data_IF_276336683106
#
_entry.id   IF_276336683106
#
_cell.length_a   1.000
_cell.length_b   1.000
_cell.length_c   1.000
_cell.angle_alpha   90.00
_cell.angle_beta   90.00
_cell.angle_gamma   90.00
#
_symmetry.space_group_name_H-M   'P 1'
#
loop_
_entity.id
_entity.type
_entity.pdbx_description
1 polymer ?
#
# COMPACT_ATOMS: atom_id res chain seq x y z
N UNK A 1 19.98 -35.02 0.20
CA UNK A 1 19.42 -34.47 -0.54
C UNK A 1 19.53 -32.95 0.61
N UNK A 2 18.92 -32.52 1.43
CA UNK A 2 19.44 -31.35 2.02
C UNK A 2 20.07 -31.08 2.71
N UNK A 3 20.79 -32.44 3.27
CA UNK A 3 22.33 -32.20 4.23
C UNK A 3 23.52 -32.04 2.84
N UNK A 4 23.21 -32.65 2.18
CA UNK A 4 24.19 -32.23 0.75
C UNK A 4 24.33 -31.02 0.42
N UNK A 5 23.09 -30.88 0.17
CA UNK A 5 23.14 -28.91 -0.21
C UNK A 5 24.19 -28.60 0.86
N UNK A 6 23.56 -28.72 2.53
CA UNK A 6 24.43 -28.02 3.53
C UNK A 6 25.98 -28.33 3.29
N UNK A 7 26.26 -29.15 3.16
CA UNK A 7 27.41 -29.90 3.34
C UNK A 7 28.34 -29.42 2.28
N UNK A 8 27.74 -29.18 0.68
CA UNK A 8 28.17 -28.36 -0.26
C UNK A 8 28.53 -26.90 -0.17
N UNK A 9 27.39 -26.40 0.04
CA UNK A 9 27.61 -24.57 0.53
C UNK A 9 28.77 -24.64 1.32
N UNK A 10 29.01 -25.18 2.20
CA UNK A 10 30.41 -24.77 3.15
C UNK A 10 31.74 -25.14 2.53
N UNK A 11 31.61 -25.46 1.74
CA UNK A 11 32.84 -25.60 0.80
C UNK A 11 33.70 -23.93 0.43
N UNK A 12 34.59 -23.51 0.38
CA UNK A 12 35.04 -21.80 -0.57
C UNK A 12 34.73 -21.81 -2.74
N UNK A 13 34.56 -23.02 -3.12
CA UNK A 13 34.17 -23.15 -4.53
C UNK A 13 32.29 -22.79 -4.72
N UNK A 14 31.63 -22.51 -2.96
CA UNK A 14 30.75 -22.16 -3.05
C UNK A 14 30.49 -21.27 -2.58
N UNK A 15 29.69 -21.44 -1.14
CA UNK A 15 29.21 -20.11 -0.18
C UNK A 15 30.65 -19.81 1.16
N UNK A 16 31.30 -20.98 1.03
CA UNK A 16 32.22 -21.16 1.98
C UNK A 16 31.78 -21.29 4.06
N UNK A 17 30.62 -21.20 3.74
CA UNK A 17 29.73 -21.33 4.92
C UNK A 17 29.04 -22.27 5.34
N UNK A 18 28.34 -22.98 5.74
CA UNK A 18 27.15 -23.92 6.29
C UNK A 18 26.17 -23.41 6.23
N UNK A 19 25.01 -23.10 4.88
CA UNK A 19 23.63 -22.69 5.05
C UNK A 19 22.77 -23.47 5.27
N UNK A 20 21.85 -23.16 6.38
CA UNK A 20 20.81 -23.74 6.88
C UNK A 20 19.70 -23.69 5.44
N UNK A 21 19.86 -24.74 4.88
CA UNK A 21 18.39 -24.26 3.53
C UNK A 21 17.31 -24.06 4.22
N UNK A 22 16.42 -23.07 4.55
CA UNK A 22 14.84 -23.25 4.96
C UNK A 22 13.80 -23.39 3.24
N UNK A 23 13.29 -24.25 3.42
CA UNK A 23 12.57 -24.75 2.67
C UNK A 23 11.06 -23.57 2.64
N UNK A 24 10.74 -23.90 3.64
CA UNK A 24 9.63 -22.46 3.60
C UNK A 24 10.11 -21.22 4.07
N UNK A 25 9.32 -20.41 3.66
CA UNK A 25 9.39 -18.89 3.52
C UNK A 25 8.08 -18.72 4.69
N UNK A 26 8.22 -17.41 5.73
CA UNK A 26 7.10 -17.31 6.31
C UNK A 26 5.61 -16.59 5.19
N UNK A 27 4.90 -17.18 5.23
CA UNK A 27 3.43 -17.00 4.54
C UNK A 27 3.52 -15.38 4.50
N UNK A 28 3.64 -14.55 3.22
CA UNK A 28 3.63 -13.08 3.04
C UNK A 28 3.22 -13.08 1.31
N UNK A 29 2.75 -11.93 1.00
CA UNK A 29 2.31 -11.76 -0.17
C UNK A 29 3.26 -11.82 -1.33
N UNK A 30 4.70 -11.72 -0.85
CA UNK A 30 5.79 -11.67 -1.92
C UNK A 30 6.64 -13.21 -1.61
N UNK A 31 6.35 -13.98 -1.01
CA UNK A 31 7.05 -15.24 -0.47
C UNK A 31 7.38 -15.72 -1.87
N UNK A 32 6.66 -16.46 -3.12
CA UNK A 32 7.45 -16.66 -3.95
C UNK A 32 8.66 -15.92 -4.45
N UNK A 33 8.72 -14.46 -4.45
CA UNK A 33 10.10 -13.95 -4.79
C UNK A 33 11.35 -14.30 -3.77
N UNK A 34 10.94 -13.99 -2.25
CA UNK A 34 11.71 -14.90 -1.40
C UNK A 34 12.09 -15.91 -1.78
N UNK A 35 11.67 -17.21 -1.84
CA UNK A 35 11.83 -18.17 -2.11
C UNK A 35 12.70 -18.46 -3.53
N UNK A 36 12.98 -17.91 -4.65
CA UNK A 36 13.54 -17.57 -6.05
C UNK A 36 14.82 -16.79 -5.36
N UNK A 37 14.62 -15.67 -4.92
CA UNK A 37 15.84 -15.11 -4.12
C UNK A 37 17.38 -16.06 -3.56
N UNK A 38 16.43 -16.85 -2.63
CA UNK A 38 17.11 -17.68 -1.86
C UNK A 38 17.34 -19.05 -2.70
N UNK A 39 16.50 -18.97 -3.69
CA UNK A 39 17.44 -20.23 -4.63
C UNK A 39 18.50 -20.06 -5.24
N UNK A 40 18.18 -18.70 -5.56
CA UNK A 40 19.61 -17.93 -6.40
C UNK A 40 20.96 -17.93 -5.44
N UNK A 41 20.93 -17.43 -4.20
CA UNK A 41 21.78 -17.69 -3.47
C UNK A 41 22.80 -19.21 -3.51
N UNK A 42 21.78 -20.02 -3.46
CA UNK A 42 22.42 -21.68 -3.20
C UNK A 42 22.35 -22.48 -4.33
N UNK A 43 22.46 -21.34 -5.41
CA UNK A 43 22.02 -22.42 -7.23
C UNK A 43 22.98 -23.11 -7.42
N UNK A 44 24.64 -22.50 -7.28
CA UNK A 44 25.42 -23.29 -7.91
C UNK A 44 26.07 -25.23 -6.96
N UNK A 45 25.38 -24.97 -5.78
CA UNK A 45 25.33 -25.88 -4.74
C UNK A 45 23.91 -26.86 -4.97
N UNK A 46 22.56 -26.37 -5.18
CA UNK A 46 21.81 -27.23 -5.37
C UNK A 46 21.25 -27.39 -6.63
N UNK A 47 22.76 -27.03 -7.91
CA UNK A 47 22.76 -27.75 -9.06
C UNK A 47 23.95 -28.62 -8.95
N UNK A 48 24.84 -28.45 -8.40
CA UNK A 48 25.65 -29.96 -7.73
C UNK A 48 25.13 -31.16 -7.37
N UNK A 49 24.45 -30.48 -6.84
CA UNK A 49 23.33 -32.11 -5.74
C UNK A 49 22.49 -32.95 -6.94
N UNK A 50 21.50 -31.66 -7.55
CA UNK A 50 20.51 -32.62 -8.53
C UNK A 50 21.67 -32.94 -9.76
N UNK A 51 22.72 -32.83 -9.90
CA UNK A 51 23.21 -33.09 -10.91
C UNK A 51 23.57 -34.90 -10.52
N UNK A 52 23.98 -35.28 -9.01
CA UNK A 52 23.99 -36.39 -8.93
C UNK A 52 23.02 -37.65 -8.94
N UNK A 53 21.48 -36.35 -8.85
CA UNK A 53 20.22 -37.63 -8.92
C UNK A 53 19.74 -37.40 -10.81
N UNK A 54 20.92 -36.40 -11.56
CA UNK A 54 20.58 -36.93 -13.25
C UNK A 54 18.97 -35.68 -13.41
N UNK A 55 19.18 -34.80 -12.53
CA UNK A 55 18.53 -33.88 -12.64
C UNK A 55 18.71 -32.14 -12.56
N UNK A 56 19.91 -31.97 -12.79
CA UNK A 56 20.58 -30.77 -13.28
C UNK A 56 19.32 -29.52 -13.50
N UNK A 57 19.13 -28.54 -13.16
CA UNK A 57 18.68 -27.17 -13.43
C UNK A 57 19.31 -26.64 -14.65
N UNK A 58 18.60 -27.12 -16.03
CA UNK A 58 18.90 -26.52 -17.15
C UNK A 58 19.46 -25.06 -17.04
N UNK A 59 20.36 -24.59 -18.46
CA UNK A 59 20.51 -22.80 -18.29
C UNK A 59 19.16 -22.38 -18.89
N UNK A 60 18.37 -23.07 -19.20
CA UNK A 60 17.24 -22.58 -19.80
C UNK A 60 16.06 -21.96 -18.51
N UNK A 61 16.43 -22.92 -17.42
CA UNK A 61 15.58 -22.61 -16.06
C UNK A 61 16.10 -21.93 -15.38
N UNK A 62 17.44 -21.65 -15.60
CA UNK A 62 17.96 -20.79 -14.46
C UNK A 62 17.84 -19.33 -15.54
N UNK A 63 17.87 -19.28 -16.16
CA UNK A 63 17.52 -17.70 -17.10
C UNK A 63 15.95 -17.25 -16.81
N UNK A 64 15.19 -18.57 -17.14
CA UNK A 64 13.54 -18.45 -17.18
C UNK A 64 13.18 -17.47 -14.74
N UNK A 65 14.07 -18.84 -13.96
CA UNK A 65 13.73 -18.11 -12.47
C UNK A 65 14.40 -16.67 -12.61
N UNK A 66 15.48 -16.32 -13.23
CA UNK A 66 15.84 -15.03 -13.17
C UNK A 66 15.04 -13.74 -14.06
N UNK A 67 14.37 -14.12 -15.06
CA UNK A 67 13.36 -13.43 -15.54
C UNK A 67 11.80 -13.31 -14.49
N UNK A 68 11.18 -13.95 -14.13
CA UNK A 68 10.61 -14.48 -12.82
C UNK A 68 11.11 -13.16 -11.92
N UNK A 69 12.23 -13.70 -11.25
CA UNK A 69 12.83 -12.69 -9.95
C UNK A 69 12.59 -11.17 -10.27
N UNK A 70 13.08 -10.75 -11.64
CA UNK A 70 12.88 -9.81 -11.98
C UNK A 70 11.56 -9.18 -11.92
N UNK A 71 10.99 -9.64 -12.64
CA UNK A 71 9.09 -9.27 -12.97
C UNK A 71 8.52 -9.40 -11.85
N UNK A 72 9.22 -10.01 -10.51
CA UNK A 72 8.17 -9.90 -9.23
C UNK A 72 9.10 -8.73 -7.99
N UNK A 73 10.33 -8.32 -8.71
CA UNK A 73 10.80 -7.93 -7.74
C UNK A 73 10.03 -5.76 -7.44
N UNK A 74 9.31 -5.69 -9.06
CA UNK A 74 8.36 -4.28 -8.62
C UNK A 74 7.84 -4.79 -7.50
N UNK A 75 6.73 -5.42 -7.21
CA UNK A 75 5.63 -6.12 -6.77
C UNK A 75 5.88 -6.12 -5.46
N UNK A 76 7.22 -6.69 -5.29
CA UNK A 76 7.68 -6.66 -3.16
C UNK A 76 8.00 -5.58 -3.43
N UNK A 77 8.35 -4.51 -3.84
CA UNK A 77 8.53 -2.76 -3.31
C UNK A 77 7.27 -2.08 -3.26
N UNK A 78 6.38 -2.27 -4.27
CA UNK A 78 4.86 -2.40 -4.59
C UNK A 78 4.69 -2.43 -3.08
N UNK A 79 4.60 -3.83 -2.67
CA UNK A 79 3.57 -4.46 -1.16
C UNK A 79 4.33 -3.78 0.38
N UNK A 80 5.59 -3.37 -0.10
CA UNK A 80 6.17 -2.78 0.97
C UNK A 80 6.07 -1.90 1.38
N UNK A 81 6.12 -0.80 0.16
CA UNK A 81 5.92 1.04 0.45
C UNK A 81 3.76 0.75 0.71
N UNK A 82 3.15 0.31 -0.09
CA UNK A 82 1.71 -0.37 0.77
C UNK A 82 1.50 -0.67 2.11
N UNK A 83 2.92 -1.20 2.79
CA UNK A 83 2.26 -1.72 4.01
C UNK A 83 3.36 -0.87 5.05
N UNK A 84 3.57 0.19 5.08
CA UNK A 84 4.09 1.24 5.57
C UNK A 84 2.58 2.03 6.31
N UNK A 85 3.28 2.29 7.82
CA UNK A 85 2.27 2.84 8.88
C UNK A 85 1.90 4.18 8.01
N UNK A 86 2.32 5.21 7.46
CA UNK A 86 1.86 6.33 6.78
C UNK A 86 1.21 6.24 5.34
N UNK A 87 0.82 5.41 4.84
CA UNK A 87 0.55 4.82 3.79
C UNK A 87 -1.31 5.34 4.32
N UNK A 88 -2.08 5.90 2.46
CA UNK A 88 -2.90 6.08 2.48
C UNK A 88 -3.70 5.46 1.60
N UNK A 89 -4.89 5.57 0.75
CA UNK A 89 -5.43 5.36 -0.58
C UNK A 89 -4.53 6.41 -1.60
N UNK A 90 -4.53 7.54 -0.98
CA UNK A 90 -3.68 8.36 -2.43
C UNK A 90 -1.98 7.36 -2.65
N UNK A 91 -1.37 7.35 -1.32
CA UNK A 91 -0.40 7.09 -2.12
C UNK A 91 -0.53 5.53 -2.37
N UNK A 92 -1.51 4.95 -2.38
CA UNK A 92 -1.30 3.35 -3.23
C UNK A 92 -1.93 3.87 -4.56
N UNK A 93 -2.66 4.62 -5.07
CA UNK A 93 -2.79 4.79 -6.36
C UNK A 93 -1.54 5.72 -7.07
N UNK A 94 -0.65 6.56 -6.69
CA UNK A 94 1.11 6.29 -6.91
C UNK A 94 1.67 5.10 -6.79
N UNK A 95 1.26 4.12 -6.00
CA UNK A 95 2.44 2.74 -5.95
C UNK A 95 1.88 2.07 -7.05
N UNK A 96 0.57 2.02 -7.59
CA UNK A 96 -0.05 0.99 -8.74
C UNK A 96 0.41 1.61 -10.07
N UNK A 97 0.62 2.94 -10.39
CA UNK A 97 1.06 4.18 -11.23
C UNK A 97 2.34 3.67 -11.79
N UNK A 98 3.47 3.71 -10.35
CA UNK A 98 4.40 3.57 -10.69
C UNK A 98 4.86 1.92 -11.20
N UNK A 99 3.85 0.87 -10.03
CA UNK A 99 4.49 -0.14 -10.81
C UNK A 99 3.83 -1.28 -11.96
N UNK A 100 2.79 0.02 -12.67
CA UNK A 100 2.22 -0.42 -13.62
C UNK A 100 3.14 -0.13 -15.05
N UNK A 101 3.80 1.54 -14.58
CA UNK A 101 5.18 1.75 -15.47
C UNK A 101 6.67 1.07 -15.25
N UNK A 102 6.61 0.30 -14.12
CA UNK A 102 7.96 -0.83 -14.05
C UNK A 102 7.31 -2.04 -14.82
N UNK A 103 6.30 -2.36 -14.92
CA UNK A 103 5.47 -3.62 -15.63
C UNK A 103 5.88 -3.83 -17.34
N UNK A 104 4.99 -2.40 -17.14
CA UNK A 104 5.22 -1.44 -19.19
C UNK A 104 6.56 -1.85 -19.78
N UNK A 105 7.94 -0.98 -19.00
CA UNK A 105 8.92 -0.74 -19.69
C UNK A 105 10.00 -1.75 -19.43
N UNK A 106 9.57 -3.08 -18.69
CA UNK A 106 9.90 -4.46 -19.13
C UNK A 106 9.90 -5.00 -20.56
N UNK A 107 8.55 -4.51 -20.38
CA UNK A 107 8.59 -5.43 -22.28
C UNK A 107 8.69 -6.86 -22.57
N UNK A 108 8.13 -7.79 -21.41
CA UNK A 108 8.40 -9.27 -21.63
C UNK A 108 6.67 -9.45 -21.53
N UNK A 109 6.33 -10.63 -22.57
CA UNK A 109 5.05 -11.25 -22.77
C UNK A 109 4.63 -11.20 -21.32
N UNK A 110 5.33 -12.14 -19.87
CA UNK A 110 5.03 -12.37 -18.69
C UNK A 110 4.76 -11.05 -17.79
N UNK A 111 5.47 -9.74 -17.90
CA UNK A 111 5.33 -8.61 -17.75
C UNK A 111 3.87 -8.04 -18.23
N UNK A 112 3.87 -8.23 -19.53
CA UNK A 112 2.34 -7.85 -19.86
C UNK A 112 1.17 -8.05 -19.54
N UNK A 113 1.05 -9.73 -19.49
CA UNK A 113 0.28 -10.92 -18.76
C UNK A 113 -0.64 -9.68 -17.22
N UNK A 114 0.76 -10.17 -16.54
CA UNK A 114 0.92 -9.76 -15.31
C UNK A 114 -0.13 -8.18 -15.32
N UNK A 115 0.70 -7.26 -15.91
CA UNK A 115 0.01 -5.86 -16.13
C UNK A 115 -1.54 -5.74 -16.20
N UNK A 116 -1.70 -6.69 -17.69
CA UNK A 116 -3.38 -6.72 -17.31
C UNK A 116 -3.62 -7.25 -16.84
N UNK A 117 -3.10 -8.34 -15.70
CA UNK A 117 -3.86 -8.59 -14.32
C UNK A 117 -3.99 -8.13 -13.22
N UNK A 118 -3.06 -6.91 -13.13
CA UNK A 118 -3.07 -6.34 -12.51
C UNK A 118 -4.55 -4.78 -12.33
N UNK A 119 -4.22 -4.41 -13.77
CA UNK A 119 -5.23 -3.32 -14.32
C UNK A 119 -6.51 -4.18 -13.71
N UNK A 120 -7.13 -5.32 -13.99
CA UNK A 120 -8.16 -5.96 -13.55
C UNK A 120 -8.20 -6.37 -12.02
N UNK A 121 -8.07 -6.47 -11.08
CA UNK A 121 -7.88 -6.43 -10.18
C UNK A 121 -7.87 -4.76 -9.48
N UNK A 122 -7.03 -3.96 -10.05
CA UNK A 122 -7.43 -2.77 -9.16
C UNK A 122 -8.72 -2.11 -9.78
N UNK A 123 -9.13 -2.53 -11.16
CA UNK A 123 -10.28 -2.33 -11.56
C UNK A 123 -11.46 -2.75 -10.52
N UNK A 124 -11.65 -3.79 -10.28
CA UNK A 124 -12.43 -4.54 -9.12
C UNK A 124 -12.68 -4.09 -8.19
N UNK A 125 -11.51 -3.63 -7.24
CA UNK A 125 -11.22 -3.32 -6.14
C UNK A 125 -11.11 -1.72 -5.39
N UNK A 126 -11.07 -0.81 -6.61
CA UNK A 126 -10.54 0.73 -6.28
C UNK A 126 -11.86 1.38 -6.42
N UNK A 127 -12.22 1.83 -5.14
CA UNK A 127 -13.43 2.27 -5.30
C UNK A 127 -13.48 3.95 -5.33
N UNK A 128 -14.74 4.51 -5.56
CA UNK A 128 -14.90 5.81 -5.66
C UNK A 128 -14.19 7.14 -4.52
N UNK A 129 -14.06 6.45 -3.68
CA UNK A 129 -13.31 7.11 -2.76
C UNK A 129 -11.84 7.69 -2.73
N UNK A 130 -11.11 6.65 -3.70
CA UNK A 130 -10.13 6.91 -4.24
C UNK A 130 -10.04 7.74 -5.15
N UNK A 131 -10.63 7.99 -6.18
CA UNK A 131 -11.49 9.36 -7.12
C UNK A 131 -11.47 10.26 -6.19
N UNK A 132 -12.22 10.38 -5.60
CA UNK A 132 -12.74 11.64 -4.78
C UNK A 132 -11.37 12.22 -4.02
N UNK A 133 -10.53 11.11 -3.43
CA UNK A 133 -9.44 11.73 -2.56
C UNK A 133 -8.39 11.90 -4.03
N UNK A 134 -7.91 11.52 -4.94
CA UNK A 134 -7.08 12.48 -5.70
C UNK A 134 -7.61 13.59 -6.21
N UNK A 135 -8.95 13.85 -6.37
CA UNK A 135 -9.61 15.03 -6.75
C UNK A 135 -9.58 16.11 -5.45
N UNK A 136 -9.53 15.46 -4.38
CA UNK A 136 -8.98 16.73 -3.39
C UNK A 136 -7.87 16.62 -3.31
N UNK A 137 -7.12 16.19 -3.61
CA UNK A 137 -5.98 15.91 -3.02
C UNK A 137 -4.92 17.02 -4.31
N UNK A 138 -5.29 16.51 -5.74
CA UNK A 138 -4.72 17.38 -6.89
C UNK A 138 -6.42 18.12 -7.78
N UNK A 139 -6.40 19.18 -7.29
CA UNK A 139 -8.06 19.79 -8.51
C UNK A 139 -7.70 19.65 -10.04
N UNK A 140 -6.44 19.64 -10.00
CA UNK A 140 -6.30 19.57 -11.32
C UNK A 140 -6.13 17.78 -11.65
N UNK A 141 -6.89 17.32 -11.51
CA UNK A 141 -6.45 15.62 -12.03
C UNK A 141 -7.61 15.07 -12.93
N UNK A 142 -6.37 14.55 -13.88
CA UNK A 142 -6.48 14.29 -15.10
C UNK A 142 -6.90 13.15 -15.18
N UNK A 143 -7.38 11.75 -14.18
CA UNK A 143 -8.15 10.67 -13.86
C UNK A 143 -7.72 9.88 -15.26
N UNK A 144 -6.05 9.62 -15.07
CA UNK A 144 -5.30 9.31 -15.93
C UNK A 144 -4.75 7.63 -15.13
N UNK A 145 -4.95 7.85 -13.98
CA UNK A 145 -4.88 6.26 -13.61
C UNK A 145 -6.23 5.56 -13.98
N UNK A 146 -7.23 6.25 -13.50
CA UNK A 146 -9.37 5.60 -14.07
C UNK A 146 -8.73 5.38 -15.75
N UNK A 147 -8.34 5.99 -16.31
CA UNK A 147 -8.31 5.56 -17.62
C UNK A 147 -7.56 4.37 -18.14
N UNK A 148 -6.41 4.37 -17.49
CA UNK A 148 -5.43 3.17 -17.61
C UNK A 148 -5.92 1.95 -17.18
N UNK A 149 -6.69 2.23 -15.82
CA UNK A 149 -7.43 1.18 -15.47
C UNK A 149 -8.84 0.68 -16.04
N UNK A 150 -8.87 1.57 -17.09
CA UNK A 150 -11.00 1.49 -17.84
C UNK A 150 -11.82 1.75 -16.89
N UNK A 151 -11.01 2.31 -15.84
CA UNK A 151 -12.79 2.79 -14.65
C UNK A 151 -13.34 4.26 -15.54
N UNK A 152 -14.70 4.30 -15.28
CA UNK A 152 -15.44 5.62 -15.68
C UNK A 152 -15.23 7.08 -14.77
N UNK A 153 -14.78 7.87 -15.01
CA UNK A 153 -14.64 9.48 -14.35
C UNK A 153 -15.72 9.67 -13.91
N UNK A 154 -15.27 10.02 -12.98
CA UNK A 154 -16.91 10.64 -11.67
C UNK A 154 -17.07 12.26 -12.19
N UNK A 155 -18.03 12.42 -12.18
CA UNK A 155 -19.01 14.35 -12.36
C UNK A 155 -18.64 14.41 -11.69
N UNK A 156 -18.71 15.89 -11.83
CA UNK A 156 -18.54 16.96 -10.33
C UNK A 156 -20.05 16.55 -9.29
N UNK A 157 -20.91 16.14 -9.72
CA UNK A 157 -22.22 15.79 -9.20
C UNK A 157 -22.01 14.69 -8.13
N UNK A 158 -21.40 13.42 -9.03
CA UNK A 158 -21.35 12.82 -8.61
C UNK A 158 -20.46 12.82 -7.03
N UNK A 159 -19.40 13.39 -7.10
CA UNK A 159 -18.11 13.81 -6.29
C UNK A 159 -18.58 14.42 -5.14
N UNK A 160 -19.72 15.57 -5.38
CA UNK A 160 -20.55 16.48 -4.66
C UNK A 160 -21.25 15.57 -3.55
N UNK A 161 -22.23 14.64 -4.66
CA UNK A 161 -23.32 13.57 -3.71
C UNK A 161 -22.10 12.92 -2.60
N UNK A 162 -21.14 12.48 -2.73
CA UNK A 162 -20.53 11.27 -2.26
C UNK A 162 -19.67 12.11 -0.90
N UNK A 163 -18.98 13.00 -1.11
CA UNK A 163 -18.71 14.44 -0.19
C UNK A 163 -20.00 15.15 0.71
N UNK A 164 -21.14 14.89 0.11
CA UNK A 164 -22.00 15.57 1.21
C UNK A 164 -22.65 13.97 2.17
N UNK A 165 -22.80 12.73 1.63
CA UNK A 165 -23.07 11.44 2.20
C UNK A 165 -21.59 11.32 3.41
N UNK A 166 -20.22 11.22 3.32
CA UNK A 166 -19.40 11.70 4.08
C UNK A 166 -19.52 12.74 5.30
N UNK A 167 -19.84 13.69 4.80
CA UNK A 167 -20.42 14.34 5.73
C UNK A 167 -21.80 13.97 7.08
N UNK A 168 -22.32 13.47 5.95
CA UNK A 168 -23.82 13.71 6.72
C UNK A 168 -23.41 12.11 7.48
N UNK A 169 -22.58 11.68 7.47
CA UNK A 169 -21.99 9.85 8.27
C UNK A 169 -21.38 10.54 9.62
N UNK A 170 -20.82 11.81 9.76
CA UNK A 170 -19.92 12.06 10.54
C UNK A 170 -20.37 13.18 11.43
N UNK A 171 -21.57 13.82 11.13
CA UNK A 171 -22.39 14.91 11.63
C UNK A 171 -23.18 14.00 13.12
N UNK A 172 -23.32 12.08 12.98
CA UNK A 172 -23.63 11.38 14.05
C UNK A 172 -22.77 10.79 14.69
N UNK A 173 -21.16 11.85 14.86
CA UNK A 173 -20.05 11.05 15.67
C UNK A 173 -18.84 12.62 16.57
N UNK A 174 -19.24 13.44 16.01
CA UNK A 174 -18.63 14.42 16.39
C UNK A 174 -18.69 15.16 17.39
N UNK A 175 -18.10 15.06 18.97
CA UNK A 175 -17.93 15.98 19.81
C UNK A 175 -16.50 15.70 19.51
N UNK A 176 -15.36 16.16 18.89
CA UNK A 176 -13.93 16.88 19.12
C UNK A 176 -13.06 16.58 17.89
N UNK A 177 -12.99 18.08 17.76
CA UNK A 177 -11.87 18.78 16.43
C UNK A 177 -10.62 18.49 16.79
N UNK A 178 -10.05 18.21 15.89
CA UNK A 178 -8.37 18.19 16.10
C UNK A 178 -7.90 18.69 14.86
N UNK A 179 -7.51 20.04 14.76
CA UNK A 179 -6.90 20.79 13.39
C UNK A 179 -5.56 20.49 12.99
N UNK A 180 -5.36 20.11 11.84
CA UNK A 180 -3.64 19.85 11.29
C UNK A 180 -3.63 20.45 9.92
N UNK A 181 -2.81 21.11 9.65
CA UNK A 181 -2.63 21.92 8.66
C UNK A 181 -1.72 21.33 7.29
N UNK A 182 -2.29 21.07 5.97
CA UNK A 182 -1.38 20.61 4.73
C UNK A 182 -2.08 21.37 3.53
N UNK A 183 -0.67 21.42 2.41
CA UNK A 183 -0.18 21.84 1.70
C UNK A 183 -0.52 21.43 0.28
N UNK A 184 -0.25 21.95 -0.79
CA UNK A 184 -0.28 21.76 -2.50
C UNK A 184 1.29 22.14 -3.10
N UNK A 185 1.32 20.72 -4.50
CA UNK A 185 1.92 20.96 -5.29
C UNK A 185 2.30 20.02 -5.64
N UNK A 186 2.16 18.97 -7.36
CA UNK A 186 2.92 18.24 -7.57
C UNK A 186 4.58 17.81 -8.30
N UNK A 187 5.22 17.09 -7.45
CA UNK A 187 6.42 16.80 -7.86
C UNK A 187 6.60 15.52 -9.45
N UNK A 188 7.28 15.52 -9.96
CA UNK A 188 7.69 14.10 -10.46
C UNK A 188 7.67 12.97 -9.52
N UNK A 189 6.93 11.75 -10.03
CA UNK A 189 6.46 10.40 -9.16
C UNK A 189 7.27 9.62 -8.83
N UNK A 190 7.78 9.49 -8.08
CA UNK A 190 9.52 8.52 -8.47
C UNK A 190 9.00 7.25 -6.83
N UNK A 191 9.86 6.55 -6.98
CA UNK A 191 10.04 5.19 -5.86
C UNK A 191 10.46 6.00 -4.50
N UNK A 192 11.08 7.07 -4.94
CA UNK A 192 11.91 7.84 -3.18
C UNK A 192 10.91 9.24 -3.33
N UNK A 193 9.66 9.52 -4.13
CA UNK A 193 9.21 10.76 -4.07
C UNK A 193 8.09 10.20 -3.21
N UNK A 194 7.41 9.11 -3.36
CA UNK A 194 6.17 8.49 -2.52
C UNK A 194 5.26 9.48 -1.40
N UNK A 195 6.58 9.45 -0.41
CA UNK A 195 6.17 9.86 1.06
C UNK A 195 7.13 11.42 1.42
N UNK A 196 7.56 12.03 -0.07
CA UNK A 196 7.85 13.34 0.32
C UNK A 196 7.24 14.73 -0.06
N UNK A 197 6.40 15.23 0.55
CA UNK A 197 5.89 16.48 -0.13
C UNK A 197 6.36 17.41 0.74
N UNK A 198 6.43 18.28 0.38
CA UNK A 198 6.92 19.74 0.64
C UNK A 198 6.22 20.80 1.07
N UNK A 199 6.47 21.49 2.25
CA UNK A 199 5.57 22.23 2.85
C UNK A 199 5.87 23.80 2.39
N UNK A 200 4.83 24.74 1.54
CA UNK A 200 4.61 25.77 1.65
C UNK A 200 3.20 26.58 2.34
N UNK A 201 3.80 26.85 3.29
CA UNK A 201 2.56 27.63 4.34
C UNK A 201 1.64 28.88 3.35
N UNK A 202 0.38 29.08 3.86
CA UNK A 202 -0.09 30.18 3.98
C UNK A 202 -1.68 30.49 4.23
N UNK A 203 -1.11 31.05 5.97
CA UNK A 203 -2.34 31.54 6.54
C UNK A 203 -3.44 31.97 5.91
N UNK A 204 -4.71 31.97 6.65
CA UNK A 204 -5.38 33.05 6.44
C UNK A 204 -7.07 32.82 7.87
N UNK A 205 -7.07 33.25 8.52
CA UNK A 205 -8.26 33.12 9.43
C UNK A 205 -8.83 33.84 8.71
N UNK A 206 -10.09 33.67 8.95
CA UNK A 206 -11.27 34.63 8.47
C UNK A 206 -12.73 33.47 9.62
N UNK A 207 -13.16 34.35 10.22
CA UNK A 207 -14.13 34.60 11.46
C UNK A 207 -15.63 33.74 10.95
N UNK A 208 -15.69 32.97 11.73
CA UNK A 208 -17.64 32.38 12.12
C UNK A 208 -18.36 33.64 12.13
N UNK A 209 -19.33 33.33 11.32
CA UNK A 209 -20.65 34.33 11.69
C UNK A 209 -21.89 32.64 11.40
N UNK A 210 -22.67 33.01 12.81
CA UNK A 210 -23.59 31.95 12.49
C UNK A 210 -25.04 32.48 11.78
N UNK A 211 -25.45 31.91 11.01
CA UNK A 211 -26.54 31.61 9.86
C UNK A 211 -26.54 30.38 9.57
N UNK A 212 -28.44 30.18 9.98
CA UNK A 212 -28.87 29.06 10.17
C UNK A 212 -28.52 28.18 8.52
N UNK A 213 -27.76 27.22 8.54
CA UNK A 213 -26.80 26.23 7.67
C UNK A 213 -27.88 26.01 5.76
N UNK A 214 -27.22 26.30 4.94
CA UNK A 214 -27.59 25.83 3.80
C UNK A 214 -27.08 24.30 4.17
N UNK A 215 -27.90 23.34 3.37
CA UNK A 215 -27.90 22.24 3.37
C UNK A 215 -26.34 21.80 2.80
N UNK A 216 -25.62 20.90 3.29
CA UNK A 216 -24.00 20.46 3.22
C UNK A 216 -23.81 20.55 1.86
N UNK A 217 -24.06 20.03 0.86
CA UNK A 217 -24.13 19.75 -0.24
C UNK A 217 -24.09 21.69 -0.76
N UNK A 218 -24.27 22.44 -0.72
CA UNK A 218 -24.79 23.90 -1.37
C UNK A 218 -23.17 24.23 -0.92
N UNK A 219 -23.17 24.00 0.27
CA UNK A 219 -21.76 24.98 0.74
C UNK A 219 -20.42 24.19 0.47
N UNK A 220 -20.30 23.22 -0.11
CA UNK A 220 -19.71 21.72 -0.55
C UNK A 220 -18.90 22.64 -1.82
N UNK A 221 -20.64 22.54 -2.75
CA UNK A 221 -20.36 23.53 -3.92
C UNK A 221 -19.78 24.97 -3.95
N UNK A 222 -20.11 25.13 -2.77
CA UNK A 222 -19.48 26.88 -3.02
C UNK A 222 -18.04 26.86 -2.47
N UNK A 223 -17.75 26.07 -1.76
CA UNK A 223 -16.46 26.13 -1.43
C UNK A 223 -15.30 25.04 -2.50
N UNK A 224 -16.01 24.46 -3.44
CA UNK A 224 -15.83 23.80 -5.08
C UNK A 224 -15.60 25.00 -6.14
N UNK A 225 -16.52 26.08 -6.12
CA UNK A 225 -16.31 26.83 -6.96
C UNK A 225 -15.41 27.88 -7.12
N UNK A 226 -15.68 28.50 -5.48
CA UNK A 226 -14.12 29.82 -5.00
C UNK A 226 -12.83 29.37 -4.96
N UNK A 227 -12.74 28.62 -5.84
CA UNK A 227 -11.04 27.67 -5.89
C UNK A 227 -10.45 28.08 -6.75
N UNK A 228 -10.58 28.75 -7.52
CA UNK A 228 -9.80 29.78 -8.83
C UNK A 228 -8.73 30.62 -8.47
N UNK A 229 -8.26 30.78 -6.59
CA UNK A 229 -7.25 31.83 -6.20
C UNK A 229 -7.54 31.33 -4.64
N UNK A 230 -8.12 30.63 -3.84
CA UNK A 230 -8.19 30.91 -2.68
C UNK A 230 -8.13 29.17 -1.83
N UNK A 231 -7.38 29.16 -0.36
CA UNK A 231 -7.56 27.90 0.40
C UNK A 231 -8.19 27.25 0.32
N UNK A 232 -8.38 25.84 0.44
CA UNK A 232 -9.48 24.64 0.68
C UNK A 232 -10.30 24.99 1.94
N UNK A 233 -11.43 24.91 1.46
CA UNK A 233 -12.74 25.37 2.88
C UNK A 233 -12.75 24.35 3.56
N UNK A 234 -13.18 24.44 4.95
CA UNK A 234 -13.13 23.62 6.01
C UNK A 234 -13.59 22.35 6.05
N UNK A 235 -15.08 22.30 4.96
CA UNK A 235 -16.07 21.05 4.88
C UNK A 235 -14.91 19.83 3.99
N UNK A 236 -14.36 20.43 2.92
CA UNK A 236 -13.61 20.09 2.30
C UNK A 236 -12.37 19.61 2.67
N UNK A 237 -12.03 20.04 3.97
CA UNK A 237 -10.57 19.39 4.72
C UNK A 237 -10.86 18.23 5.05
N UNK A 238 -12.14 18.78 6.06
CA UNK A 238 -12.77 17.80 6.78
C UNK A 238 -12.89 16.08 5.93
N UNK A 239 -13.56 16.35 5.09
CA UNK A 239 -13.51 15.17 3.86
C UNK A 239 -12.45 14.50 3.38
N UNK A 240 -11.14 15.52 3.35
CA UNK A 240 -9.94 15.16 3.16
C UNK A 240 -9.40 14.09 4.04
N UNK A 241 -9.50 14.59 5.40
CA UNK A 241 -8.94 14.11 6.47
C UNK A 241 -9.89 12.77 6.60
N UNK A 242 -10.79 12.54 6.35
CA UNK A 242 -11.51 11.28 6.35
C UNK A 242 -11.13 10.46 5.19
N UNK A 243 -11.23 11.03 4.39
CA UNK A 243 -10.66 9.92 3.19
C UNK A 243 -9.04 9.03 3.44
N UNK A 244 -8.37 9.95 4.01
CA UNK A 244 -6.79 9.93 4.28
C UNK A 244 -6.47 9.09 5.24
N UNK A 245 -7.55 8.80 5.97
CA UNK A 245 -7.61 8.05 7.56
C UNK A 245 -7.82 6.72 6.91
N UNK A 246 -8.52 6.30 6.12
CA UNK A 246 -8.43 5.44 5.68
C UNK A 246 -7.12 4.70 4.60
N UNK A 247 -6.61 3.51 5.62
CA UNK A 247 -5.49 2.75 4.67
C UNK A 247 -5.45 1.65 4.01
N UNK A 248 -4.77 1.71 2.97
CA UNK A 248 -4.91 1.10 2.04
C UNK A 248 -4.44 -0.97 2.12
N UNK A 249 -4.56 -0.87 3.09
CA UNK A 249 -3.93 -2.39 3.82
C UNK A 249 -4.85 -3.07 4.83
N UNK A 250 -5.40 -4.26 4.67
CA UNK A 250 -5.88 -4.97 6.20
C UNK A 250 -4.52 -5.31 6.60
N UNK A 251 -3.56 -5.62 6.12
CA UNK A 251 -2.26 -6.06 6.64
C UNK A 251 -1.80 -5.78 8.38
N UNK A 252 -2.02 -4.86 9.06
CA UNK A 252 -1.61 -4.22 10.29
C UNK A 252 -2.55 -4.77 11.02
N UNK A 253 -3.37 -5.30 10.96
CA UNK A 253 -4.39 -6.52 11.84
C UNK A 253 -3.56 -7.42 12.04
N UNK A 254 -3.33 -8.11 10.84
CA UNK A 254 -1.96 -9.41 10.75
C UNK A 254 -1.05 -9.18 11.19
N UNK A 255 -0.17 -8.43 10.89
CA UNK A 255 1.04 -8.32 11.85
C UNK A 255 0.55 -7.94 13.44
N UNK A 256 -0.23 -7.77 13.71
CA UNK A 256 -0.60 -7.17 15.16
C UNK A 256 -1.08 -8.65 15.64
N UNK A 257 -1.70 -9.39 15.54
CA UNK A 257 -2.08 -10.89 15.35
C UNK A 257 -0.91 -11.79 15.07
N UNK A 258 -0.05 -11.87 14.47
CA UNK A 258 1.64 -12.23 14.14
C UNK A 258 2.26 -11.94 15.67
N UNK A 259 2.50 -10.87 16.18
CA UNK A 259 3.40 -10.48 17.23
C UNK A 259 2.46 -11.59 18.57
N UNK A 260 1.61 -11.38 18.60
CA UNK A 260 0.76 -11.99 19.70
C UNK A 260 0.38 -13.38 19.67
N UNK A 261 0.84 -14.06 18.46
CA UNK A 261 0.89 -15.25 18.58
C UNK A 261 1.11 -16.36 19.06
N UNK A 262 2.05 -16.15 19.98
CA UNK A 262 2.84 -16.75 21.11
C UNK A 262 1.44 -16.51 22.21
N UNK A 263 1.03 -15.77 22.25
CA UNK A 263 0.00 -15.31 23.18
C UNK A 263 -1.54 -15.99 22.59
N UNK A 264 -1.51 -16.60 21.63
CA UNK A 264 -2.70 -17.26 20.84
C UNK A 264 -2.18 -18.53 20.83
N UNK A 265 -1.38 -19.54 20.90
CA UNK A 265 -0.29 -20.74 20.23
C UNK A 265 -1.09 -21.71 21.22
N UNK A 266 -0.78 -23.10 21.09
CA UNK A 266 -1.58 -24.41 21.90
C UNK A 266 -0.59 -24.50 23.03
N UNK A 267 0.05 -23.89 23.29
CA UNK A 267 1.03 -24.16 25.07
C UNK A 267 1.23 -23.14 25.60
N UNK A 268 -0.19 -22.81 26.72
CA UNK A 268 -0.01 -22.04 28.03
C UNK A 268 -0.48 -20.84 28.08
N UNK A 269 -0.86 -20.02 27.17
CA UNK A 269 -1.92 -19.29 27.65
C UNK A 269 -3.37 -18.08 26.99
N UNK A 270 -3.74 -19.41 27.57
CA UNK A 270 -5.72 -19.49 26.78
C UNK A 270 -6.17 -18.20 27.62
N UNK A 271 -5.96 -16.81 26.88
CA UNK A 271 -6.68 -15.79 27.53
C UNK A 271 -7.88 -15.50 26.51
N UNK A 272 -8.43 -15.15 27.61
CA UNK A 272 -10.31 -15.29 26.85
C UNK A 272 -10.43 -13.56 25.95
N UNK A 273 -11.48 -14.20 25.00
CA UNK A 273 -11.35 -13.04 24.01
C UNK A 273 -11.18 -11.65 24.36
N UNK A 274 -12.35 -11.41 25.67
CA UNK A 274 -12.14 -9.92 26.30
C UNK A 274 -10.80 -9.33 26.93
N UNK A 275 -9.98 -10.07 27.41
CA UNK A 275 -8.39 -10.27 28.12
C UNK A 275 -7.41 -9.83 27.05
N UNK A 276 -8.18 -10.44 25.12
CA UNK A 276 -7.35 -10.59 24.25
C UNK A 276 -7.37 -8.90 23.80
N UNK A 277 -9.02 -8.67 23.54
CA UNK A 277 -9.02 -7.33 22.62
C UNK A 277 -8.76 -6.09 23.99
N UNK A 278 -8.81 -6.69 25.09
CA UNK A 278 -7.65 -5.57 26.19
C UNK A 278 -6.53 -5.11 25.92
N UNK A 279 -5.87 -6.11 25.94
CA UNK A 279 -4.21 -6.16 25.71
C UNK A 279 -4.30 -5.57 23.65
N UNK A 280 -5.19 -5.51 22.73
CA UNK A 280 -5.21 -5.60 21.49
C UNK A 280 -5.26 -3.55 22.09
N UNK A 281 -6.14 -3.02 22.31
CA UNK A 281 -6.97 -1.60 22.33
C UNK A 281 -5.41 -1.19 23.37
N UNK A 282 -5.25 -1.21 24.52
CA UNK A 282 -3.97 -1.31 25.17
C UNK A 282 -2.60 -1.03 24.63
N UNK A 283 -2.00 -1.70 23.77
CA UNK A 283 -0.77 -1.84 23.10
C UNK A 283 -1.44 -1.02 21.79
N UNK A 284 -2.61 -0.76 21.51
CA UNK A 284 -2.64 -0.06 19.72
C UNK A 284 -2.39 1.66 20.85
N UNK A 285 -2.98 2.10 22.00
CA UNK A 285 -2.85 3.32 22.67
C UNK A 285 -1.43 3.59 22.99
N UNK A 286 -0.68 2.80 23.61
CA UNK A 286 0.48 3.20 23.94
C UNK A 286 1.22 2.91 22.28
N UNK A 287 1.22 2.62 21.42
CA UNK A 287 2.38 2.85 20.25
C UNK A 287 1.41 3.75 20.11
N UNK A 288 0.90 4.54 19.74
CA UNK A 288 0.36 5.75 19.37
C UNK A 288 0.55 6.94 20.36
N UNK A 289 0.57 6.77 21.62
CA UNK A 289 1.59 7.86 22.25
C UNK A 289 2.93 7.66 22.46
N UNK A 290 3.58 7.07 21.74
CA UNK A 290 4.94 7.41 21.53
C UNK A 290 5.31 7.67 20.26
N UNK A 291 4.69 9.15 19.72
CA UNK A 291 5.43 9.66 18.53
C UNK A 291 5.15 11.13 18.99
#
# INVERSE_FOLDING_TARGET
>A
MMDEVRKITERDEYNGRSLCVKIDCKTRWYSTLEVIERAFEILPAINNVLSRYGTPLSPSEAVALERIRNILSPFKRAILALCKNEATLFHADRVFSLLMKDLDEMNVELSRILLESLKGEIRKRRTIHSSILAVLENYEYDFSLELEVGQERLSDDEILDNLADILDAREFVEDESSSLEMLSQAPTVSWDSIFNETSASSDSAGASSSGRAPSGRVQLNRELVLKSGGGRGPLLNTCLESLRAIPPKSVQAERDFSTVRHLLGENRARLKSTTLNDIFIIRKALQNQVL
#
